data_IF_122034902273
#
_entry.id   IF_122034902273
#
_cell.length_a   1.000
_cell.length_b   1.000
_cell.length_c   1.000
_cell.angle_alpha   90.00
_cell.angle_beta   90.00
_cell.angle_gamma   90.00
#
_symmetry.space_group_name_H-M   'P 1'
#
loop_
_entity.id
_entity.type
_entity.pdbx_description
1 polymer ?
#
# COMPACT_ATOMS: atom_id res chain seq x y z
N UNK A 1 42.58 32.65 5.90
CA UNK A 1 42.62 31.23 6.00
C UNK A 1 41.40 31.20 7.17
N UNK A 2 40.37 30.50 6.41
CA UNK A 2 40.10 29.37 6.69
C UNK A 2 39.06 29.09 7.88
N UNK A 3 37.77 28.67 7.71
CA UNK A 3 37.27 27.67 6.98
C UNK A 3 35.63 28.02 6.70
N UNK A 4 35.31 27.91 5.34
CA UNK A 4 33.98 27.47 5.01
C UNK A 4 33.84 26.08 6.12
N UNK A 5 32.10 26.54 6.87
CA UNK A 5 31.31 25.70 7.92
C UNK A 5 30.42 25.35 6.35
N UNK A 6 30.24 23.88 5.84
CA UNK A 6 29.76 23.23 5.24
C UNK A 6 28.45 22.81 6.18
N UNK A 7 27.01 23.61 5.87
CA UNK A 7 25.94 23.42 6.58
C UNK A 7 25.29 22.33 5.40
N UNK A 8 25.66 21.11 6.27
CA UNK A 8 25.31 19.47 5.93
C UNK A 8 23.58 19.39 5.35
N UNK A 9 23.49 19.00 4.59
CA UNK A 9 21.41 18.57 4.25
C UNK A 9 21.12 18.24 5.73
N UNK A 10 20.06 18.85 6.00
CA UNK A 10 18.95 17.91 7.16
C UNK A 10 18.44 16.89 6.37
N UNK A 11 19.16 16.06 6.56
CA UNK A 11 18.23 14.81 5.88
C UNK A 11 16.98 14.62 7.19
N UNK A 12 15.59 14.84 6.60
CA UNK A 12 14.13 14.70 7.01
C UNK A 12 14.48 13.36 8.04
N UNK A 13 14.29 13.51 9.43
CA UNK A 13 14.02 12.32 10.29
C UNK A 13 12.93 11.60 9.76
N UNK A 14 13.12 10.14 9.67
CA UNK A 14 11.92 9.18 8.77
C UNK A 14 10.90 9.19 9.66
N UNK A 15 11.25 9.30 11.34
CA UNK A 15 9.71 9.36 11.88
C UNK A 15 8.11 10.15 11.46
N UNK A 16 8.08 11.14 11.25
CA UNK A 16 7.08 11.96 10.83
C UNK A 16 6.60 11.07 9.33
N UNK A 17 7.01 10.31 8.56
CA UNK A 17 6.72 9.12 7.01
C UNK A 17 6.39 8.04 7.43
N UNK A 18 7.09 7.50 8.80
CA UNK A 18 6.58 6.34 9.38
C UNK A 18 5.42 6.82 9.91
N UNK A 19 5.04 7.26 10.54
CA UNK A 19 3.92 7.66 11.19
C UNK A 19 2.54 7.66 10.39
N UNK A 20 3.16 7.79 8.90
CA UNK A 20 1.65 7.88 7.97
C UNK A 20 1.91 6.86 7.46
N UNK A 21 2.28 5.61 7.65
CA UNK A 21 1.84 4.37 7.44
C UNK A 21 1.35 3.50 8.63
N UNK A 22 0.70 4.05 9.86
CA UNK A 22 0.68 3.43 11.03
C UNK A 22 -0.82 3.10 10.51
N UNK A 23 -1.72 3.43 9.78
CA UNK A 23 -3.44 3.12 9.67
C UNK A 23 -3.20 1.77 8.73
N UNK A 24 -2.31 1.92 7.73
CA UNK A 24 -2.30 1.07 6.79
C UNK A 24 -1.53 -0.39 7.81
N UNK A 25 -0.55 -0.21 8.82
CA UNK A 25 -0.06 -1.58 9.63
C UNK A 25 -0.64 -1.81 10.55
N UNK A 26 -1.90 -1.23 10.89
CA UNK A 26 -3.15 -1.70 12.10
C UNK A 26 -3.62 -2.37 11.19
N UNK A 27 -4.91 -1.61 9.89
CA UNK A 27 -5.00 -2.71 9.11
C UNK A 27 -4.91 -3.85 8.75
N UNK A 28 -3.32 -4.18 7.81
CA UNK A 28 -2.97 -5.82 7.73
C UNK A 28 -2.96 -6.65 9.19
N UNK A 29 -2.49 -5.59 10.08
CA UNK A 29 -2.58 -6.37 11.46
C UNK A 29 -4.13 -7.14 11.97
N UNK A 30 -5.04 -6.25 11.84
CA UNK A 30 -6.36 -6.38 12.38
C UNK A 30 -6.88 -7.20 11.19
N UNK A 31 -6.70 -6.87 9.99
CA UNK A 31 -7.14 -8.26 9.30
C UNK A 31 -6.46 -9.02 8.40
N UNK A 32 -5.30 -9.86 9.28
CA UNK A 32 -4.56 -10.21 8.49
C UNK A 32 -5.21 -11.68 7.81
N UNK A 33 -5.92 -12.47 8.87
CA UNK A 33 -6.50 -13.60 9.12
C UNK A 33 -7.76 -13.40 7.29
N UNK A 34 -8.39 -12.56 7.83
CA UNK A 34 -9.49 -12.24 6.28
C UNK A 34 -8.75 -12.06 5.14
N UNK A 35 -7.53 -11.43 4.76
CA UNK A 35 -6.63 -10.87 3.96
C UNK A 35 -6.12 -12.25 2.81
N UNK A 36 -5.68 -13.27 3.84
CA UNK A 36 -5.07 -14.96 3.75
C UNK A 36 -6.04 -14.99 3.18
N UNK A 37 -7.54 -15.88 3.72
CA UNK A 37 -8.47 -16.35 3.33
C UNK A 37 -8.93 -15.60 1.93
N UNK A 38 -9.37 -14.66 1.60
CA UNK A 38 -9.64 -13.96 0.62
C UNK A 38 -8.84 -14.07 -1.12
N UNK A 39 -7.25 -14.01 -0.30
CA UNK A 39 -6.28 -14.28 -1.43
C UNK A 39 -6.54 -15.76 -1.76
N UNK A 40 -6.47 -16.81 -0.61
CA UNK A 40 -5.96 -18.04 -1.42
C UNK A 40 -7.61 -18.52 -2.23
N UNK A 41 -8.88 -18.25 -1.91
CA UNK A 41 -9.74 -18.26 -2.16
C UNK A 41 -10.06 -17.62 -3.61
N UNK A 42 -9.37 -16.46 -4.06
CA UNK A 42 -9.28 -15.38 -5.31
C UNK A 42 -8.29 -15.95 -6.21
N UNK A 43 -6.95 -16.42 -5.90
CA UNK A 43 -5.93 -16.30 -6.55
C UNK A 43 -5.01 -17.88 -5.53
N UNK A 44 -5.66 -18.43 -5.07
CA UNK A 44 -4.90 -19.99 -4.45
C UNK A 44 -3.72 -19.87 -3.26
N UNK A 45 -2.84 -20.19 -3.54
CA UNK A 45 -1.93 -20.31 -2.43
C UNK A 45 -0.59 -19.73 -2.56
N UNK A 46 -0.35 -19.17 -3.95
CA UNK A 46 0.60 -18.20 -3.94
C UNK A 46 -0.08 -16.88 -3.83
N UNK A 47 -0.58 -16.36 -4.08
CA UNK A 47 -1.69 -15.11 -3.42
C UNK A 47 -1.85 -14.69 -1.90
N UNK A 48 -1.88 -16.42 -1.53
CA UNK A 48 -2.09 -16.37 0.43
C UNK A 48 -0.64 -16.18 1.00
N UNK A 49 0.09 -16.61 0.25
CA UNK A 49 1.67 -16.37 0.67
C UNK A 49 2.27 -14.63 0.54
N UNK A 50 1.73 -14.81 -0.42
CA UNK A 50 2.23 -13.04 -0.92
C UNK A 50 1.30 -11.93 0.52
N UNK A 51 0.17 -12.37 1.00
CA UNK A 51 0.07 -11.42 2.18
C UNK A 51 0.89 -12.08 3.48
N UNK A 52 1.11 -13.11 3.57
CA UNK A 52 1.99 -13.70 4.55
C UNK A 52 3.22 -12.32 4.63
N UNK A 53 3.74 -12.55 3.56
CA UNK A 53 5.47 -11.16 3.11
C UNK A 53 4.83 -10.11 3.37
N UNK A 54 3.60 -9.61 3.04
CA UNK A 54 3.17 -8.46 3.26
C UNK A 54 3.52 -8.34 4.47
N UNK A 55 2.36 -9.05 5.57
CA UNK A 55 2.24 -9.54 6.91
C UNK A 55 3.58 -8.74 7.40
N UNK A 56 4.81 -9.81 7.48
CA UNK A 56 5.99 -9.27 7.54
C UNK A 56 6.57 -8.34 7.38
N UNK A 57 6.63 -7.82 6.40
CA UNK A 57 7.22 -6.37 5.44
C UNK A 57 6.93 -5.38 6.42
N UNK A 58 5.51 -5.70 7.12
CA UNK A 58 4.96 -4.46 7.52
C UNK A 58 4.78 -4.44 9.03
N UNK A 59 5.74 -5.26 9.54
CA UNK A 59 6.11 -5.72 10.69
C UNK A 59 8.02 -5.22 10.99
N UNK A 60 8.34 -5.33 9.77
CA UNK A 60 10.08 -4.80 10.12
C UNK A 60 10.52 -3.56 9.08
N UNK A 61 9.50 -3.19 8.23
CA UNK A 61 9.77 -1.85 7.38
C UNK A 61 9.12 -0.84 7.78
N UNK A 62 10.15 0.13 8.89
CA UNK A 62 9.46 1.51 9.03
C UNK A 62 8.78 2.59 8.38
N UNK A 63 9.24 2.72 7.06
CA UNK A 63 8.57 2.81 6.02
C UNK A 63 8.14 1.95 5.15
N UNK A 64 7.08 1.29 4.30
CA UNK A 64 7.37 0.70 3.21
C UNK A 64 8.03 0.84 1.88
N UNK A 65 8.85 -0.32 1.80
CA UNK A 65 9.27 -0.18 0.69
C UNK A 65 8.44 -0.02 -0.70
N UNK A 66 8.86 0.17 -2.15
CA UNK A 66 8.07 0.21 -3.24
C UNK A 66 7.58 -1.21 -3.87
N UNK A 67 8.35 -2.30 -3.15
CA UNK A 67 8.06 -3.57 -3.26
C UNK A 67 6.94 -3.49 -2.68
N UNK A 68 6.79 -3.22 -0.90
CA UNK A 68 5.78 -3.72 -0.45
C UNK A 68 4.37 -3.15 -0.84
N UNK A 69 4.84 -1.74 -1.35
CA UNK A 69 3.56 -0.92 -1.84
C UNK A 69 3.09 -2.08 -3.18
N UNK A 70 3.55 -2.44 -3.77
CA UNK A 70 3.49 -3.20 -5.33
C UNK A 70 2.82 -4.04 -4.36
N UNK A 71 3.03 -5.01 -3.73
CA UNK A 71 2.14 -6.12 -3.08
C UNK A 71 0.98 -6.09 -2.84
N UNK A 72 0.84 -4.81 -1.74
CA UNK A 72 -0.69 -4.05 -1.22
C UNK A 72 -1.59 -3.90 -3.05
N UNK A 73 -0.82 -3.15 -3.77
CA UNK A 73 -1.47 -2.66 -4.69
C UNK A 73 -1.74 -3.93 -5.52
N UNK A 74 -1.16 -5.28 -5.72
CA UNK A 74 -1.96 -6.33 -6.57
C UNK A 74 -2.39 -7.20 -5.69
N UNK A 75 -2.43 -7.16 -4.37
CA UNK A 75 -3.16 -8.08 -3.54
C UNK A 75 -4.85 -6.83 -3.99
N UNK A 76 -5.47 -5.40 -3.38
CA UNK A 76 -5.83 -4.76 -4.02
C UNK A 76 -6.52 -4.97 -5.76
N UNK A 77 -5.70 -5.77 -5.94
CA UNK A 77 -6.08 -5.70 -8.14
C UNK A 77 -6.73 -7.24 -7.66
N UNK A 78 -6.52 -7.65 -7.02
CA UNK A 78 -7.13 -9.60 -6.98
C UNK A 78 -8.29 -9.25 -6.07
N UNK A 79 -8.18 -8.63 -5.17
CA UNK A 79 -9.83 -8.33 -4.27
C UNK A 79 -10.43 -7.17 -4.90
N UNK A 80 -10.61 -6.90 -6.04
CA UNK A 80 -11.21 -5.65 -6.23
C UNK A 80 -11.97 -6.25 -7.51
N UNK A 81 -11.96 -7.10 -7.77
CA UNK A 81 -12.77 -7.56 -9.88
C UNK A 81 -12.62 -6.44 -10.30
N UNK A 82 -11.30 -5.60 -10.56
CA UNK A 82 -10.56 -5.03 -11.59
C UNK A 82 -10.38 -5.90 -12.96
N UNK A 83 -9.95 -6.94 -12.51
CA UNK A 83 -9.34 -7.96 -13.43
C UNK A 83 -10.61 -8.86 -14.27
N UNK A 84 -11.43 -8.40 -13.98
CA UNK A 84 -13.00 -9.78 -14.28
C UNK A 84 -13.39 -9.12 -15.56
N UNK A 85 -12.32 -8.20 -16.40
CA UNK A 85 -12.95 -7.81 -17.64
C UNK A 85 -12.21 -8.58 -18.58
N UNK A 86 -11.23 -9.76 -17.91
CA UNK A 86 -10.73 -10.74 -18.98
C UNK A 86 -11.35 -11.96 -18.62
N UNK A 87 -12.32 -12.65 -19.08
CA UNK A 87 -13.18 -13.76 -18.80
C UNK A 87 -12.09 -14.98 -19.04
N UNK A 88 -10.92 -14.93 -19.65
CA UNK A 88 -10.19 -15.78 -19.79
C UNK A 88 -9.04 -16.10 -18.25
N UNK A 89 -8.66 -14.88 -17.77
CA UNK A 89 -8.22 -15.30 -16.70
C UNK A 89 -7.94 -16.62 -15.31
N UNK A 90 -7.14 -17.18 -15.06
CA UNK A 90 -7.84 -17.61 -14.42
C UNK A 90 -8.38 -17.18 -12.75
N UNK A 91 -8.13 -15.93 -12.12
CA UNK A 91 -9.10 -15.44 -11.28
C UNK A 91 -10.50 -15.05 -11.84
N UNK A 92 -10.90 -15.18 -12.93
CA UNK A 92 -11.93 -14.88 -13.61
C UNK A 92 -13.13 -16.11 -13.05
N UNK A 93 -12.57 -16.95 -14.03
CA UNK A 93 -12.81 -18.68 -13.00
C UNK A 93 -13.46 -18.99 -11.87
N UNK A 94 -12.28 -18.42 -10.97
CA UNK A 94 -12.68 -18.30 -9.72
C UNK A 94 -13.56 -17.84 -9.24
N UNK A 95 -13.55 -16.41 -9.68
CA UNK A 95 -14.68 -15.39 -8.98
C UNK A 95 -15.76 -15.86 -9.78
N UNK A 96 -16.44 -16.72 -10.69
CA UNK A 96 -17.42 -17.40 -11.18
C UNK A 96 -18.03 -18.61 -10.63
N UNK A 97 -17.24 -19.22 -9.70
CA UNK A 97 -17.11 -19.77 -8.88
C UNK A 97 -17.96 -19.60 -7.88
N UNK A 98 -17.82 -18.38 -7.24
CA UNK A 98 -18.23 -17.55 -6.13
C UNK A 98 -19.77 -17.21 -6.25
N UNK A 99 -21.00 -17.32 -5.46
CA UNK A 99 -21.89 -17.61 -5.61
C UNK A 99 -22.33 -16.34 -4.98
N UNK A 100 -22.61 -15.27 -5.66
CA UNK A 100 -22.42 -13.54 -5.30
C UNK A 100 -23.54 -13.50 -4.24
N UNK A 101 -24.86 -14.56 -3.95
CA UNK A 101 -25.54 -14.46 -2.74
C UNK A 101 -24.55 -15.44 -1.31
N UNK A 102 -23.62 -15.78 -1.69
CA UNK A 102 -22.85 -16.34 -0.39
C UNK A 102 -22.21 -14.94 0.64
N UNK A 103 -23.31 -14.95 1.76
CA UNK A 103 -22.51 -13.94 2.78
C UNK A 103 -21.10 -13.75 2.34
N UNK A 104 -20.15 -14.55 2.42
CA UNK A 104 -18.22 -14.18 1.91
C UNK A 104 -18.29 -13.40 1.08
N UNK A 105 -18.90 -13.01 0.15
CA UNK A 105 -18.42 -11.93 -0.86
C UNK A 105 -19.07 -10.62 -0.22
N UNK A 106 -19.55 -9.85 0.77
CA UNK A 106 -19.92 -9.04 1.34
C UNK A 106 -18.91 -8.64 2.23
N UNK A 107 -18.51 -9.95 3.27
CA UNK A 107 -17.41 -9.51 3.88
C UNK A 107 -15.97 -9.02 2.85
N UNK A 108 -16.05 -9.92 1.51
CA UNK A 108 -15.14 -9.48 0.86
C UNK A 108 -15.05 -8.64 0.47
N UNK A 109 -15.76 -8.15 -0.47
CA UNK A 109 -16.17 -6.93 -0.93
C UNK A 109 -15.92 -5.19 0.51
N UNK A 110 -16.75 -5.48 1.85
CA UNK A 110 -16.27 -4.73 2.93
C UNK A 110 -14.52 -4.66 3.20
N UNK A 111 -13.76 -5.62 3.26
CA UNK A 111 -12.52 -5.91 3.25
C UNK A 111 -11.65 -5.01 2.18
N UNK A 112 -11.59 -5.31 0.67
CA UNK A 112 -11.38 -4.69 -0.42
C UNK A 112 -11.10 -3.28 0.18
N UNK A 113 -13.08 -2.54 0.23
CA UNK A 113 -13.35 -1.09 0.29
C UNK A 113 -11.74 -0.44 1.11
N UNK A 114 -11.82 -0.92 2.60
CA UNK A 114 -11.52 -0.60 3.40
C UNK A 114 -9.88 -0.99 3.18
N UNK A 115 -9.31 -1.97 2.50
CA UNK A 115 -7.80 -1.74 2.31
C UNK A 115 -7.44 -0.39 0.97
N UNK A 116 -8.35 -0.05 0.08
CA UNK A 116 -8.57 0.62 -0.92
C UNK A 116 -8.55 2.13 -0.36
N UNK A 117 -9.58 2.33 0.71
CA UNK A 117 -9.26 3.44 1.34
C UNK A 117 -8.49 3.73 2.36
N UNK A 118 -7.71 2.40 2.93
CA UNK A 118 -6.46 2.68 3.58
C UNK A 118 -5.24 3.24 2.66
N UNK A 119 -5.40 2.59 1.45
CA UNK A 119 -4.26 3.23 0.63
C UNK A 119 -4.30 4.52 -0.19
N UNK A 120 -5.38 4.82 0.10
CA UNK A 120 -5.98 6.32 -0.57
C UNK A 120 -4.96 7.26 0.70
N UNK A 121 -5.17 6.62 1.75
CA UNK A 121 -4.84 7.54 2.66
C UNK A 121 -3.37 7.53 3.08
N UNK A 122 -2.92 7.05 2.40
CA UNK A 122 -1.57 6.84 2.62
C UNK A 122 -0.24 8.27 2.43
N UNK A 123 0.42 9.01 2.86
CA UNK A 123 1.10 9.86 2.59
C UNK A 123 1.69 9.23 0.67
N UNK A 124 1.94 9.92 0.09
CA UNK A 124 2.29 9.96 -1.28
C UNK A 124 3.49 10.33 -1.05
N UNK A 125 4.46 9.52 -1.77
CA UNK A 125 5.97 10.08 -1.88
C UNK A 125 6.11 11.56 -2.37
N UNK A 126 6.02 12.70 -1.59
CA UNK A 126 5.79 14.09 -1.90
C UNK A 126 7.09 14.40 -3.00
N UNK A 127 7.03 14.55 -3.70
CA UNK A 127 7.91 15.17 -4.55
C UNK A 127 8.36 16.19 -3.98
N UNK A 128 9.75 16.36 -4.29
CA UNK A 128 10.98 17.57 -3.34
C UNK A 128 10.24 18.46 -3.73
N UNK A 129 9.98 19.06 -2.50
CA UNK A 129 9.08 20.21 -2.32
C UNK A 129 9.97 21.40 -2.86
N UNK A 130 10.20 21.85 -3.86
CA UNK A 130 11.19 23.16 -4.04
C UNK A 130 10.67 24.22 -4.00
N UNK A 131 11.01 24.68 -2.91
CA UNK A 131 10.53 26.06 -2.01
C UNK A 131 11.01 27.10 -3.22
N UNK A 132 10.33 27.72 -4.14
CA UNK A 132 11.10 28.80 -5.08
C UNK A 132 11.91 29.60 -3.80
N UNK A 133 13.06 29.91 -4.41
CA UNK A 133 14.16 30.47 -3.59
C UNK A 133 14.05 31.90 -3.78
N UNK A 134 13.63 32.51 -2.41
CA UNK A 134 13.28 33.65 -2.15
C UNK A 134 15.25 34.35 -2.04
N UNK A 135 15.80 34.49 -3.31
CA UNK A 135 17.24 35.54 -3.97
C UNK A 135 16.64 36.09 -5.02
N UNK A 136 17.01 37.73 -4.63
CA UNK A 136 16.43 38.24 -5.49
C UNK A 136 15.99 39.87 -5.78
N UNK A 137 16.12 40.42 -4.70
CA UNK A 137 17.05 41.81 -4.96
C UNK A 137 17.35 42.20 -6.10
N UNK A 138 16.61 43.60 -5.81
CA UNK A 138 16.62 44.94 -7.39
C UNK A 138 15.75 46.25 -6.42
N UNK A 139 16.51 46.90 -5.71
CA UNK A 139 17.67 48.07 -6.17
C UNK A 139 17.06 48.95 -7.64
N UNK A 140 16.39 49.82 -6.65
CA UNK A 140 15.86 50.98 -7.33
C UNK A 140 15.85 52.07 -6.20
#
# INVERSE_FOLDING_TARGET
MTHLRSLRPRFASPAPVAAGYRPLRRFVADHAAGLRIAADLLGGKSHANAVDEIVDRLRHEPVPSRRTLRLLDELLLLMSLELVTDLESPEAEAFSLIDPADPIVAELCLLTDRLRATLAGLPTPSQPRTMPSARGRQAA
#
